data_IF_592016603445
#
_entry.id   IF_592016603445
#
_cell.length_a   1.000
_cell.length_b   1.000
_cell.length_c   1.000
_cell.angle_alpha   90.00
_cell.angle_beta   90.00
_cell.angle_gamma   90.00
#
_symmetry.space_group_name_H-M   'P 1'
#
loop_
_entity.id
_entity.type
_entity.pdbx_description
1 polymer ?
#
# COMPACT_ATOMS: atom_id res chain seq x y z
N UNK A 1 37.40 6.46 18.00
CA UNK A 1 37.22 4.98 17.63
C UNK A 1 37.87 4.38 16.71
N UNK A 2 38.10 3.35 17.22
CA UNK A 2 38.93 2.19 16.72
C UNK A 2 38.33 1.80 15.14
N UNK A 3 37.78 2.54 14.39
CA UNK A 3 37.37 2.20 12.69
C UNK A 3 37.90 1.15 12.38
N UNK A 4 39.14 0.01 12.96
CA UNK A 4 39.42 -1.04 12.41
C UNK A 4 38.74 -2.26 12.60
N UNK A 5 37.92 -2.10 13.41
CA UNK A 5 36.59 -3.51 14.05
C UNK A 5 35.99 -3.59 12.97
N UNK A 6 35.68 -4.92 12.17
CA UNK A 6 34.20 -5.41 11.81
C UNK A 6 33.07 -5.50 12.28
N UNK A 7 32.41 -5.07 12.00
CA UNK A 7 30.64 -5.16 12.89
C UNK A 7 30.08 -6.08 11.81
N UNK A 8 28.76 -6.58 12.71
CA UNK A 8 28.02 -7.86 12.05
C UNK A 8 26.54 -7.01 12.21
N UNK A 9 25.90 -7.28 10.95
CA UNK A 9 24.29 -6.55 11.10
C UNK A 9 23.89 -8.37 11.76
N UNK A 10 23.17 -7.79 12.47
CA UNK A 10 22.27 -8.40 13.32
C UNK A 10 20.94 -8.79 12.88
N UNK A 11 19.99 -7.49 12.40
CA UNK A 11 18.72 -7.83 11.95
C UNK A 11 18.94 -6.83 11.01
N UNK A 12 17.23 -6.63 10.24
CA UNK A 12 16.67 -5.57 9.35
C UNK A 12 15.67 -4.93 10.43
N UNK A 13 16.26 -3.26 10.00
CA UNK A 13 15.43 -2.39 10.74
C UNK A 13 14.04 -2.10 9.59
N UNK A 14 13.46 -1.58 10.84
CA UNK A 14 11.71 -1.21 10.05
C UNK A 14 11.90 -0.61 8.98
N UNK A 15 12.60 0.04 8.32
CA UNK A 15 12.86 0.70 6.82
C UNK A 15 13.91 0.11 5.76
N UNK A 16 14.43 -1.22 6.28
CA UNK A 16 14.66 -2.03 5.33
C UNK A 16 16.37 -1.72 5.33
N UNK A 17 17.09 -1.16 6.16
CA UNK A 17 18.62 -1.14 6.44
C UNK A 17 18.48 -1.91 7.68
N UNK A 18 20.06 -2.17 7.45
CA UNK A 18 20.32 -3.73 8.48
C UNK A 18 20.71 -2.94 9.67
N UNK A 19 20.61 -3.17 10.82
CA UNK A 19 21.38 -2.67 11.93
C UNK A 19 22.36 -3.44 12.63
N UNK A 20 23.51 -2.84 13.13
CA UNK A 20 24.68 -3.69 13.71
C UNK A 20 24.54 -3.00 14.95
N UNK A 21 24.94 -4.10 16.18
CA UNK A 21 24.84 -3.87 17.22
C UNK A 21 26.58 -2.77 17.79
N UNK A 22 26.59 -1.77 18.33
CA UNK A 22 27.34 -0.71 18.54
C UNK A 22 27.48 -0.33 19.51
N UNK A 23 28.68 -0.25 20.51
CA UNK A 23 28.62 0.68 21.91
C UNK A 23 28.00 2.07 21.96
N UNK A 24 28.06 2.95 21.03
CA UNK A 24 27.41 3.96 20.86
C UNK A 24 25.80 4.19 20.26
N UNK A 25 25.09 2.75 20.44
CA UNK A 25 23.75 2.92 19.68
C UNK A 25 23.67 1.95 18.55
N UNK A 26 22.56 1.84 17.91
CA UNK A 26 22.62 1.13 16.47
C UNK A 26 22.91 1.47 15.32
N UNK A 27 23.49 0.91 14.71
CA UNK A 27 24.39 1.26 13.72
C UNK A 27 23.37 1.13 12.14
N UNK A 28 22.84 1.71 11.52
CA UNK A 28 22.49 1.35 10.35
C UNK A 28 22.88 1.35 9.10
N UNK A 29 23.52 0.43 8.78
CA UNK A 29 24.05 0.00 7.40
C UNK A 29 23.07 0.09 6.09
N UNK A 30 23.24 0.87 5.52
CA UNK A 30 21.96 0.48 3.98
C UNK A 30 22.73 -0.48 2.99
N UNK A 31 21.44 -1.17 2.75
CA UNK A 31 21.61 -2.13 1.48
C UNK A 31 22.38 -3.86 2.15
N UNK A 32 22.05 -3.88 3.75
CA UNK A 32 22.56 -4.82 4.40
C UNK A 32 21.60 -5.98 4.86
N UNK A 33 22.22 -7.44 4.82
CA UNK A 33 21.25 -8.34 5.09
C UNK A 33 21.77 -8.84 6.43
N UNK A 34 21.26 -9.31 7.74
CA UNK A 34 22.00 -10.32 9.02
C UNK A 34 23.11 -10.95 7.97
N UNK A 35 24.16 -11.50 8.99
CA UNK A 35 25.16 -12.03 8.74
C UNK A 35 26.36 -11.13 7.96
N UNK A 36 25.72 -10.37 7.05
CA UNK A 36 26.62 -9.33 6.93
C UNK A 36 27.78 -9.19 7.70
N UNK A 37 29.07 -9.20 7.08
CA UNK A 37 30.50 -7.96 7.84
C UNK A 37 30.74 -6.69 7.25
N UNK A 38 30.66 -5.96 7.98
CA UNK A 38 31.25 -4.49 7.32
C UNK A 38 32.31 -4.01 8.55
N UNK A 39 33.22 -3.69 7.61
CA UNK A 39 34.25 -2.28 8.08
C UNK A 39 33.43 -0.62 7.63
N UNK A 40 33.12 -0.51 9.10
CA UNK A 40 32.46 1.30 8.91
C UNK A 40 33.53 1.92 8.48
N UNK A 41 33.03 3.16 7.76
CA UNK A 41 34.33 4.60 7.19
C UNK A 41 33.85 5.50 7.75
N UNK A 42 32.70 5.66 7.50
CA UNK A 42 31.79 7.31 7.98
C UNK A 42 30.31 6.97 8.36
N UNK A 43 30.19 7.73 9.64
CA UNK A 43 28.74 7.77 9.93
C UNK A 43 28.29 9.10 10.02
N UNK A 44 26.70 9.24 9.92
CA UNK A 44 25.98 10.24 10.24
C UNK A 44 25.56 10.07 11.63
N UNK A 45 24.80 10.80 12.80
CA UNK A 45 23.70 10.79 13.26
C UNK A 45 22.79 10.57 12.93
N UNK A 46 21.59 9.41 13.13
CA UNK A 46 20.33 9.06 12.78
C UNK A 46 19.78 8.98 13.95
N UNK A 47 18.26 9.51 13.99
CA UNK A 47 17.55 8.80 15.33
C UNK A 47 17.98 8.81 16.81
N UNK A 48 18.12 7.63 16.86
CA UNK A 48 18.44 7.12 18.47
C UNK A 48 20.00 6.54 18.23
N UNK A 49 20.73 6.46 16.88
CA UNK A 49 21.92 5.62 16.43
C UNK A 49 22.69 6.75 15.54
N UNK A 50 23.13 5.84 14.97
CA UNK A 50 24.12 6.34 13.39
C UNK A 50 23.82 5.62 12.13
N UNK A 51 23.77 6.04 11.46
CA UNK A 51 23.88 5.65 9.94
C UNK A 51 25.46 5.70 9.06
N UNK A 52 25.24 4.34 8.82
CA UNK A 52 26.92 4.36 7.93
C UNK A 52 26.46 5.11 6.47
N UNK A 53 27.75 5.97 6.28
CA UNK A 53 27.59 6.37 4.89
C UNK A 53 28.61 6.27 3.52
N UNK A 54 29.13 5.69 4.49
CA UNK A 54 30.60 4.68 3.58
C UNK A 54 30.73 3.31 4.55
N UNK A 55 30.85 2.30 3.85
CA UNK A 55 30.85 0.73 4.44
C UNK A 55 31.84 0.06 3.31
N UNK A 56 33.00 -0.73 3.60
CA UNK A 56 33.02 -1.83 3.22
C UNK A 56 32.63 -2.78 3.67
N UNK A 57 31.45 -4.12 2.79
CA UNK A 57 31.59 -5.07 2.87
C UNK A 57 32.51 -6.04 3.18
N UNK A 58 32.86 -6.83 3.96
CA UNK A 58 33.92 -7.90 4.05
C UNK A 58 33.13 -9.44 3.73
N UNK A 59 32.08 -9.57 4.38
CA UNK A 59 31.48 -11.14 4.17
C UNK A 59 30.62 -11.04 3.51
N UNK A 60 29.46 -11.70 3.21
CA UNK A 60 28.06 -11.62 2.80
C UNK A 60 27.19 -12.98 3.66
N UNK A 61 26.05 -12.31 4.26
CA UNK A 61 25.07 -12.93 4.85
C UNK A 61 24.55 -14.27 3.71
N UNK A 62 23.99 -15.09 5.08
CA UNK A 62 23.53 -16.54 3.71
C UNK A 62 22.62 -15.81 2.87
N UNK A 63 21.40 -14.80 3.55
CA UNK A 63 20.35 -14.46 2.52
C UNK A 63 20.20 -12.92 1.83
N UNK A 64 21.62 -12.84 1.46
CA UNK A 64 21.99 -11.88 0.25
C UNK A 64 21.92 -12.72 -1.15
N UNK A 65 20.92 -11.44 -1.80
CA UNK A 65 21.00 -12.05 -3.27
C UNK A 65 21.68 -10.60 -3.91
N UNK A 66 21.62 -10.94 -5.32
CA UNK A 66 22.42 -10.37 -6.28
C UNK A 66 20.92 -9.61 -6.84
N UNK A 67 20.92 -7.72 -6.66
CA UNK A 67 19.61 -7.52 -7.27
C UNK A 67 19.46 -7.20 -8.45
N UNK A 68 18.20 -8.00 -9.32
CA UNK A 68 17.64 -8.03 -10.42
C UNK A 68 17.67 -7.11 -11.07
N UNK A 69 17.32 -6.05 -10.56
CA UNK A 69 16.97 -4.80 -11.19
C UNK A 69 18.23 -3.55 -11.33
N UNK A 70 18.28 -3.31 -12.40
CA UNK A 70 19.63 -2.05 -13.11
C UNK A 70 19.32 -0.97 -12.23
N UNK A 71 18.37 -0.57 -11.48
CA UNK A 71 17.84 0.79 -11.19
C UNK A 71 17.87 0.77 -9.29
N UNK A 72 18.33 -0.33 -9.01
CA UNK A 72 18.26 -0.86 -7.56
C UNK A 72 19.27 -0.04 -7.12
N UNK A 73 19.43 0.63 -5.98
CA UNK A 73 20.23 1.48 -4.82
C UNK A 73 19.95 3.46 -5.31
N UNK A 74 19.21 3.68 -7.00
CA UNK A 74 19.00 5.05 -7.15
C UNK A 74 17.42 5.25 -7.24
N UNK A 75 17.05 4.05 -7.71
CA UNK A 75 15.20 4.28 -7.11
C UNK A 75 14.90 3.80 -6.22
N UNK A 76 13.82 4.85 -5.64
CA UNK A 76 13.29 4.56 -4.62
C UNK A 76 11.94 3.98 -4.33
N UNK A 77 11.72 2.96 -5.22
CA UNK A 77 10.73 2.07 -5.52
C UNK A 77 11.04 1.07 -4.54
N UNK A 78 11.96 0.22 -4.37
CA UNK A 78 12.18 -0.47 -3.62
C UNK A 78 13.80 -0.31 -2.75
N UNK A 79 13.78 -1.09 -1.82
CA UNK A 79 15.00 -1.15 -0.54
C UNK A 79 15.43 -2.34 -0.12
N UNK A 80 14.92 -3.54 -0.95
CA UNK A 80 15.48 -5.17 -0.77
C UNK A 80 15.36 -6.24 -1.27
N UNK A 81 15.91 -5.43 -2.59
CA UNK A 81 16.03 -6.42 -3.67
C UNK A 81 17.67 -7.39 -3.27
N UNK A 82 18.30 -6.46 -2.65
CA UNK A 82 19.33 -7.73 -2.11
C UNK A 82 19.25 -8.92 -0.96
N UNK A 83 18.14 -8.94 -0.72
CA UNK A 83 17.57 -9.74 0.03
C UNK A 83 16.46 -10.82 -0.40
N UNK A 84 17.04 -12.19 0.42
CA UNK A 84 15.93 -13.15 -0.27
C UNK A 84 14.54 -12.97 -0.29
N UNK A 85 13.56 -13.74 -1.00
CA UNK A 85 12.33 -13.51 -0.77
C UNK A 85 11.70 -14.07 0.51
N UNK A 86 12.28 -15.10 0.84
CA UNK A 86 12.00 -15.64 2.44
C UNK A 86 12.53 -15.09 3.47
N UNK A 87 13.64 -14.43 2.98
CA UNK A 87 13.91 -13.52 4.27
C UNK A 87 13.27 -12.31 4.29
N UNK A 88 12.84 -11.86 3.68
CA UNK A 88 11.64 -10.41 3.28
C UNK A 88 10.49 -11.18 4.00
N UNK A 89 9.97 -12.10 3.69
CA UNK A 89 8.80 -12.80 4.41
C UNK A 89 8.90 -12.92 5.59
N UNK A 90 10.19 -13.41 6.40
CA UNK A 90 10.39 -13.32 8.06
C UNK A 90 10.64 -12.62 8.30
N UNK A 91 11.20 -11.24 8.06
CA UNK A 91 11.31 -9.53 8.41
C UNK A 91 9.98 -9.00 8.58
N UNK A 92 9.22 -9.43 7.57
CA UNK A 92 7.57 -8.91 7.46
C UNK A 92 6.69 -9.62 8.63
N UNK A 93 6.93 -10.79 8.99
CA UNK A 93 6.57 -11.45 10.28
C UNK A 93 6.87 -10.83 11.53
N UNK A 94 8.67 -10.73 11.67
CA UNK A 94 8.74 -10.03 13.11
C UNK A 94 8.63 -8.58 12.74
N UNK A 95 8.90 -7.70 12.04
CA UNK A 95 7.78 -6.35 11.90
C UNK A 95 6.83 -5.93 13.14
N UNK A 96 5.58 -7.30 12.37
CA UNK A 96 4.40 -7.30 12.83
C UNK A 96 4.54 -7.50 14.11
N UNK A 97 5.35 -8.87 14.93
CA UNK A 97 5.41 -9.27 16.15
C UNK A 97 6.22 -8.21 16.81
N UNK A 98 6.53 -7.50 16.35
CA UNK A 98 7.92 -6.60 17.37
C UNK A 98 6.64 -5.30 17.32
N UNK A 99 5.91 -5.02 16.25
CA UNK A 99 5.12 -3.77 16.99
C UNK A 99 3.73 -4.00 17.73
N UNK A 100 3.85 -5.45 17.87
CA UNK A 100 2.75 -6.15 18.97
C UNK A 100 3.31 -6.41 20.04
N UNK A 101 4.37 -6.88 20.10
CA UNK A 101 5.53 -7.07 21.64
C UNK A 101 5.28 -5.79 22.09
N UNK A 102 5.81 -4.39 21.85
CA UNK A 102 5.83 -3.23 21.99
C UNK A 102 4.90 -2.83 22.79
N UNK A 103 3.17 -3.59 22.62
CA UNK A 103 2.09 -3.21 22.96
C UNK A 103 1.50 -4.45 24.07
N UNK A 104 2.65 -4.81 24.38
CA UNK A 104 2.70 -6.19 25.09
C UNK A 104 1.47 -7.36 24.74
N UNK A 105 1.65 -7.38 23.51
CA UNK A 105 1.53 -9.03 23.22
C UNK A 105 2.42 -9.86 22.44
N UNK A 106 3.19 -10.03 22.97
CA UNK A 106 4.49 -10.92 22.97
C UNK A 106 4.05 -12.59 22.98
N UNK A 107 3.26 -12.56 23.26
CA UNK A 107 2.43 -14.04 23.79
C UNK A 107 1.55 -14.55 22.06
N UNK A 108 1.92 -13.51 21.24
CA UNK A 108 0.50 -14.08 20.12
C UNK A 108 1.51 -14.53 18.74
N UNK A 109 1.30 -15.55 18.48
CA UNK A 109 2.01 -16.34 17.17
C UNK A 109 1.32 -15.13 15.88
N UNK A 110 2.10 -14.54 15.46
CA UNK A 110 1.81 -14.05 13.97
C UNK A 110 1.68 -14.83 13.10
N UNK A 111 0.98 -15.15 12.16
CA UNK A 111 1.29 -16.10 10.64
C UNK A 111 2.17 -16.05 10.17
N UNK A 112 2.57 -16.44 9.63
CA UNK A 112 3.68 -16.66 8.34
C UNK A 112 3.10 -14.95 7.15
N UNK A 113 4.02 -14.88 6.50
CA UNK A 113 3.45 -13.58 5.97
C UNK A 113 3.02 -14.42 4.48
N UNK A 114 1.97 -13.42 3.94
CA UNK A 114 1.40 -13.81 2.66
C UNK A 114 1.92 -13.07 1.42
N UNK A 115 2.95 -13.67 0.58
CA UNK A 115 3.14 -12.57 -0.30
C UNK A 115 3.14 -12.37 -1.47
N UNK A 116 3.14 -11.03 -2.05
CA UNK A 116 2.27 -11.35 -4.27
C UNK A 116 4.12 -11.80 -4.60
N UNK A 117 3.92 -12.23 -5.11
CA UNK A 117 5.36 -11.94 -6.31
C UNK A 117 5.39 -10.67 -6.56
N UNK A 118 7.12 -11.47 -7.36
CA UNK A 118 7.25 -9.98 -7.98
C UNK A 118 6.52 -10.10 -9.52
N UNK A 119 6.07 -8.77 -9.90
CA UNK A 119 5.41 -8.67 -11.28
C UNK A 119 3.85 -8.59 -10.87
N UNK A 120 3.50 -8.44 -9.57
CA UNK A 120 2.25 -8.63 -9.52
C UNK A 120 1.72 -7.00 -9.15
N UNK A 121 2.60 -6.11 -8.88
CA UNK A 121 1.95 -4.20 -8.97
C UNK A 121 1.31 -4.24 -9.68
N UNK A 122 0.15 -3.84 -9.55
CA UNK A 122 -1.10 -3.27 -10.63
C UNK A 122 -1.28 -1.86 -10.31
N UNK A 123 -0.63 -0.99 -9.36
CA UNK A 123 -0.67 0.98 -9.73
C UNK A 123 0.82 1.26 -8.90
N UNK A 124 0.53 1.93 -9.64
CA UNK A 124 2.14 3.07 -9.99
C UNK A 124 1.41 4.22 -10.29
N UNK A 125 2.56 5.28 -8.82
CA UNK A 125 2.40 7.18 -9.72
C UNK A 125 4.02 6.81 -9.93
N UNK A 126 4.25 7.59 -11.45
CA UNK A 126 5.49 7.90 -11.92
C UNK A 126 5.33 9.79 -11.34
N UNK A 127 6.81 10.08 -11.23
CA UNK A 127 6.44 11.58 -11.53
C UNK A 127 7.31 11.70 -12.73
N UNK A 128 7.54 12.72 -13.53
CA UNK A 128 7.65 13.05 -14.56
C UNK A 128 8.17 14.65 -14.54
N UNK A 129 9.03 15.02 -15.43
CA UNK A 129 9.95 16.66 -15.70
C UNK A 129 10.70 16.70 -16.59
N UNK A 130 10.32 17.46 -17.26
CA UNK A 130 10.72 18.13 -18.77
C UNK A 130 11.93 18.84 -18.62
N UNK A 131 12.80 18.41 -19.22
CA UNK A 131 14.13 19.07 -19.25
C UNK A 131 14.83 19.44 -20.73
N UNK A 132 15.95 20.36 -20.77
CA UNK A 132 16.35 20.32 -22.00
C UNK A 132 16.56 19.49 -23.19
N UNK A 133 17.06 17.73 -22.82
CA UNK A 133 16.83 16.76 -23.27
C UNK A 133 15.69 16.56 -23.67
N UNK A 134 14.44 16.54 -22.76
CA UNK A 134 13.20 15.88 -22.95
C UNK A 134 12.07 15.16 -21.77
N UNK A 135 11.85 14.49 -21.92
CA UNK A 135 10.65 14.49 -20.30
C UNK A 135 11.55 13.31 -19.85
N UNK A 136 11.54 13.23 -18.66
CA UNK A 136 12.05 12.15 -17.60
C UNK A 136 11.17 11.62 -17.01
N UNK A 137 10.46 10.64 -17.29
CA UNK A 137 9.48 9.49 -16.39
C UNK A 137 10.23 8.31 -15.88
N UNK A 138 9.80 8.81 -14.30
CA UNK A 138 9.75 7.25 -13.55
C UNK A 138 9.84 7.28 -11.70
N UNK A 139 10.53 7.16 -11.12
CA UNK A 139 10.42 6.91 -9.75
C UNK A 139 11.07 8.05 -8.75
N UNK A 140 11.16 8.67 -7.79
CA UNK A 140 12.03 9.60 -7.13
C UNK A 140 12.84 8.79 -6.55
N UNK A 141 14.22 9.32 -6.73
CA UNK A 141 15.58 8.55 -6.22
C UNK A 141 15.23 8.68 -4.82
N UNK A 142 15.93 7.40 -4.39
CA UNK A 142 15.71 7.19 -2.77
C UNK A 142 16.06 8.17 -1.97
N UNK A 143 15.46 8.88 -1.17
CA UNK A 143 16.40 10.24 -0.52
C UNK A 143 15.81 11.56 -0.71
N UNK A 144 15.86 11.48 -2.13
CA UNK A 144 15.53 12.86 -2.91
C UNK A 144 14.62 12.95 -3.70
N UNK A 145 14.10 14.56 -4.14
CA UNK A 145 12.99 14.92 -4.69
C UNK A 145 13.91 14.22 -6.64
N UNK A 146 14.92 14.25 -7.10
CA UNK A 146 15.15 13.95 -8.47
C UNK A 146 14.38 12.71 -8.82
N UNK A 147 14.16 12.55 -9.92
CA UNK A 147 13.59 11.32 -10.47
C UNK A 147 14.58 10.48 -11.04
N UNK A 148 14.62 9.20 -10.77
CA UNK A 148 15.80 8.08 -11.97
C UNK A 148 14.45 7.71 -12.84
N UNK A 149 14.87 8.06 -14.01
CA UNK A 149 14.11 7.52 -15.42
C UNK A 149 14.06 6.01 -15.44
N UNK A 150 12.60 5.36 -15.87
CA UNK A 150 12.86 3.68 -15.65
C UNK A 150 11.91 3.67 -17.39
N UNK A 151 12.35 2.52 -18.00
CA UNK A 151 12.17 2.01 -19.36
C UNK A 151 11.29 0.43 -18.83
N UNK A 152 11.66 -0.10 -17.90
CA UNK A 152 11.16 -1.06 -17.55
C UNK A 152 11.56 -1.26 -15.67
N UNK A 153 9.98 -2.25 -15.37
CA UNK A 153 10.33 -2.35 -13.81
C UNK A 153 9.56 -4.02 -13.17
N UNK A 154 10.54 -4.89 -12.54
CA UNK A 154 10.31 -5.59 -12.35
C UNK A 154 8.88 -6.36 -11.01
N UNK A 155 8.71 -5.09 -10.40
CA UNK A 155 7.71 -5.06 -9.99
C UNK A 155 6.42 -4.75 -10.18
N UNK A 156 6.24 -4.22 -11.43
CA UNK A 156 4.73 -3.92 -11.91
C UNK A 156 4.31 -4.60 -12.53
N UNK A 157 3.18 -4.81 -13.01
CA UNK A 157 2.41 -5.45 -13.93
C UNK A 157 2.87 -5.81 -15.45
N UNK A 158 3.28 -6.40 -16.45
CA UNK A 158 3.42 -6.43 -17.61
C UNK A 158 2.43 -5.28 -18.43
N UNK A 159 1.47 -5.30 -18.32
CA UNK A 159 0.62 -3.96 -19.22
C UNK A 159 1.33 -2.74 -18.58
N UNK A 160 1.21 -2.49 -17.27
CA UNK A 160 1.76 -1.11 -16.81
C UNK A 160 3.38 -1.56 -17.31
N UNK A 161 4.25 -2.33 -17.06
CA UNK A 161 5.65 -1.65 -17.77
C UNK A 161 5.67 -1.60 -18.80
N UNK A 162 4.74 -2.54 -19.73
CA UNK A 162 4.57 -2.16 -21.71
C UNK A 162 4.47 -0.89 -21.82
N UNK A 163 3.61 0.26 -21.03
CA UNK A 163 3.52 2.08 -21.03
C UNK A 163 4.58 2.59 -20.68
N UNK A 164 5.49 2.12 -20.07
CA UNK A 164 6.75 3.14 -19.51
C UNK A 164 7.56 3.38 -20.26
N UNK A 165 8.14 2.83 -21.97
CA UNK A 165 8.98 3.76 -22.54
C UNK A 165 7.77 4.77 -23.60
N UNK A 166 6.77 4.55 -23.68
CA UNK A 166 5.66 5.38 -24.24
C UNK A 166 5.81 6.69 -23.66
N UNK A 167 5.67 6.83 -22.25
CA UNK A 167 5.37 7.97 -21.16
C UNK A 167 5.91 9.44 -21.66
N UNK A 168 7.15 9.26 -21.99
CA UNK A 168 8.41 10.07 -22.23
C UNK A 168 7.54 11.49 -23.99
N UNK A 169 7.29 10.46 -24.66
CA UNK A 169 6.47 10.82 -26.13
C UNK A 169 5.78 11.12 -26.37
N UNK A 170 4.71 10.43 -25.54
CA UNK A 170 2.83 10.96 -24.83
C UNK A 170 3.20 12.60 -24.50
N UNK A 171 4.34 12.93 -23.04
CA UNK A 171 4.34 13.88 -22.57
C UNK A 171 4.73 15.18 -23.27
N UNK A 172 5.18 14.98 -24.61
CA UNK A 172 5.96 15.84 -25.66
C UNK A 172 4.95 16.22 -26.53
N UNK A 173 4.06 15.73 -26.78
CA UNK A 173 3.04 15.94 -27.55
C UNK A 173 1.58 16.83 -26.62
N UNK A 174 2.16 17.22 -25.31
CA UNK A 174 1.19 17.73 -24.45
C UNK A 174 1.77 19.07 -23.50
N UNK A 175 1.60 19.54 -24.06
CA UNK A 175 2.05 21.30 -24.10
C UNK A 175 1.11 21.63 -22.04
N UNK A 176 0.07 21.38 -22.19
CA UNK A 176 -0.82 21.50 -20.66
C UNK A 176 -0.09 20.43 -19.57
N UNK A 177 0.62 19.52 -19.79
CA UNK A 177 1.26 18.72 -18.54
C UNK A 177 2.12 19.99 -18.11
N UNK A 178 2.95 21.39 -18.95
CA UNK A 178 3.45 21.70 -18.54
C UNK A 178 5.17 21.31 -18.38
N UNK A 179 5.52 21.73 -16.98
CA UNK A 179 7.19 21.09 -17.15
C UNK A 179 7.40 20.20 -15.92
N UNK A 180 6.76 19.46 -15.19
CA UNK A 180 6.26 18.69 -14.24
C UNK A 180 4.79 18.30 -13.91
N UNK A 181 4.55 17.09 -13.08
CA UNK A 181 3.57 16.56 -12.98
C UNK A 181 3.86 14.77 -12.21
N UNK A 182 2.89 13.94 -12.24
CA UNK A 182 2.65 12.71 -12.38
C UNK A 182 1.82 11.90 -13.16
N UNK A 183 2.02 10.63 -13.62
CA UNK A 183 1.05 10.13 -14.38
C UNK A 183 0.69 8.85 -13.19
N UNK A 184 -0.19 8.66 -13.18
CA UNK A 184 -0.47 6.99 -12.11
C UNK A 184 -1.17 6.09 -13.29
N UNK A 185 -0.79 4.75 -12.68
CA UNK A 185 -0.79 4.16 -13.90
C UNK A 185 -1.73 3.15 -12.82
N UNK A 186 -3.09 2.23 -13.46
CA UNK A 186 -4.06 1.37 -12.56
C UNK A 186 -4.31 -0.15 -13.63
N UNK A 187 -3.80 -1.48 -13.49
CA UNK A 187 -4.29 -2.43 -13.97
C UNK A 187 -5.77 -2.43 -13.43
N UNK A 188 -6.93 -2.83 -13.63
CA UNK A 188 -8.19 -3.28 -13.80
C UNK A 188 -8.35 -5.01 -14.21
N UNK A 189 -9.44 -5.84 -14.30
CA UNK A 189 -10.13 -6.48 -14.74
C UNK A 189 -9.73 -6.28 -16.15
N UNK A 190 -10.56 -5.59 -16.20
CA UNK A 190 -10.89 -5.00 -18.15
C UNK A 190 -10.18 -4.15 -18.37
N UNK A 191 -8.75 -3.73 -18.09
CA UNK A 191 -7.14 -3.36 -18.67
C UNK A 191 -6.66 -2.11 -17.67
N UNK A 192 -6.44 -0.93 -18.27
CA UNK A 192 -5.09 -0.08 -17.70
C UNK A 192 -6.18 1.18 -17.46
N UNK A 193 -6.16 2.11 -16.69
CA UNK A 193 -6.58 3.29 -16.56
C UNK A 193 -5.02 4.23 -16.39
N UNK A 194 -4.76 4.89 -17.08
CA UNK A 194 -3.89 5.72 -16.85
C UNK A 194 -4.35 7.48 -16.53
N UNK A 195 -3.82 7.86 -15.62
CA UNK A 195 -4.43 9.55 -14.96
C UNK A 195 -2.98 10.43 -15.17
N UNK A 196 -3.49 11.17 -15.80
CA UNK A 196 -1.89 12.25 -16.06
C UNK A 196 -2.29 13.32 -14.90
N UNK A 197 -1.28 14.14 -14.14
CA UNK A 197 -1.56 14.93 -13.09
C UNK A 197 -0.61 15.53 -13.35
N UNK A 198 -0.90 16.64 -13.77
CA UNK A 198 0.10 18.25 -14.36
C UNK A 198 -0.08 18.77 -12.83
N UNK A 199 1.30 19.76 -12.59
CA UNK A 199 1.70 20.33 -11.19
C UNK A 199 0.96 21.83 -11.38
N UNK A 200 0.88 22.43 -12.48
CA UNK A 200 0.20 23.10 -12.42
C UNK A 200 -1.11 23.02 -13.18
N UNK A 201 -2.21 22.83 -13.20
CA UNK A 201 -3.00 22.29 -14.24
C UNK A 201 -3.33 23.63 -14.98
N UNK A 202 -3.45 23.29 -16.39
CA UNK A 202 -4.20 23.54 -17.74
C UNK A 202 -5.22 23.39 -18.23
N UNK A 203 -5.84 23.52 -18.79
CA UNK A 203 -7.00 22.65 -19.92
C UNK A 203 -6.48 21.98 -20.59
N UNK A 204 -6.91 21.05 -21.18
CA UNK A 204 -6.51 20.65 -22.13
C UNK A 204 -7.21 21.45 -23.59
N UNK A 205 -6.20 21.40 -24.84
CA UNK A 205 -7.04 21.85 -25.61
C UNK A 205 -7.62 21.02 -26.71
N UNK A 206 -8.49 21.19 -27.67
CA UNK A 206 -9.44 20.08 -28.49
C UNK A 206 -8.19 19.20 -29.17
N UNK A 207 -6.84 19.82 -30.02
CA UNK A 207 -6.08 18.97 -30.38
C UNK A 207 -5.31 18.04 -29.25
N UNK A 208 -5.07 18.33 -27.99
CA UNK A 208 -4.56 17.29 -26.88
C UNK A 208 -5.55 16.44 -26.86
N UNK A 209 -6.47 16.41 -26.68
CA UNK A 209 -7.95 15.44 -26.52
C UNK A 209 -8.17 14.71 -27.55
N UNK A 210 -8.18 14.73 -28.73
CA UNK A 210 -8.22 13.89 -30.16
C UNK A 210 -6.69 13.17 -29.89
N UNK A 211 -5.47 13.74 -30.11
CA UNK A 211 -4.79 13.33 -29.50
C UNK A 211 -4.14 11.57 -28.18
N UNK A 212 -5.07 11.98 -27.32
CA UNK A 212 -5.05 11.53 -26.11
C UNK A 212 -6.18 10.54 -26.10
N UNK A 213 -6.89 10.54 -27.09
CA UNK A 213 -7.99 9.64 -27.95
C UNK A 213 -7.34 8.89 -28.54
N UNK A 214 -6.93 9.33 -29.90
CA UNK A 214 -6.13 8.01 -30.15
C UNK A 214 -5.05 7.08 -29.95
N UNK A 215 -4.19 8.01 -28.35
CA UNK A 215 -3.08 7.70 -27.91
C UNK A 215 -3.48 6.39 -26.86
N UNK A 216 -4.92 6.50 -26.23
CA UNK A 216 -5.80 5.60 -25.55
C UNK A 216 -5.66 4.26 -26.47
N UNK A 217 -6.60 4.50 -27.81
CA UNK A 217 -6.74 3.46 -28.57
C UNK A 217 -5.47 2.62 -28.79
N UNK A 218 -4.47 3.31 -29.42
CA UNK A 218 -3.00 2.26 -29.78
C UNK A 218 -2.37 2.17 -28.21
N UNK A 219 -2.76 2.07 -27.48
CA UNK A 219 -2.38 1.52 -26.08
C UNK A 219 -3.26 0.64 -25.27
N UNK A 220 -4.33 0.31 -25.77
CA UNK A 220 -5.30 -0.51 -25.41
C UNK A 220 -5.18 0.12 -24.05
N UNK A 221 -5.82 1.54 -23.70
CA UNK A 221 -6.34 1.78 -22.10
C UNK A 221 -7.77 1.45 -21.68
N UNK A 222 -8.08 1.02 -21.03
CA UNK A 222 -9.74 1.20 -20.81
C UNK A 222 -9.78 2.51 -20.14
N UNK A 223 -9.29 3.41 -19.74
CA UNK A 223 -10.02 4.56 -19.37
C UNK A 223 -8.69 5.46 -19.55
N UNK A 224 -8.39 6.55 -19.58
CA UNK A 224 -7.70 7.70 -19.72
C UNK A 224 -8.46 8.96 -19.21
N UNK A 225 -7.58 9.45 -17.85
CA UNK A 225 -8.51 10.53 -16.80
C UNK A 225 -7.03 11.68 -17.10
N UNK A 226 -7.85 13.05 -16.97
CA UNK A 226 -7.16 14.46 -16.63
C UNK A 226 -7.70 14.50 -15.40
N UNK A 227 -6.36 14.90 -14.51
CA UNK A 227 -6.78 15.09 -13.20
C UNK A 227 -6.32 16.80 -12.80
N UNK A 228 -7.37 17.40 -12.28
CA UNK A 228 -6.73 18.66 -11.99
C UNK A 228 -7.01 19.46 -10.67
N UNK A 229 -7.19 20.62 -10.45
CA UNK A 229 -7.95 21.12 -9.10
C UNK A 229 -9.25 20.80 -9.19
N UNK A 230 -10.15 21.09 -10.62
CA UNK A 230 -11.55 20.41 -10.07
C UNK A 230 -11.98 19.37 -10.29
N UNK A 231 -10.88 18.26 -10.20
CA UNK A 231 -10.98 16.79 -10.22
C UNK A 231 -10.44 15.95 -11.32
N UNK A 232 -10.70 14.67 -11.21
CA UNK A 232 -10.58 13.99 -12.20
C UNK A 232 -11.48 13.93 -13.40
N UNK A 233 -11.56 14.41 -14.71
CA UNK A 233 -12.21 14.57 -15.79
C UNK A 233 -11.79 13.12 -16.97
N UNK A 234 -12.91 12.10 -16.87
CA UNK A 234 -12.23 11.43 -18.37
C UNK A 234 -12.61 11.89 -19.20
N UNK A 235 -11.19 11.75 -20.21
CA UNK A 235 -10.88 12.35 -21.02
C UNK A 235 -11.46 11.33 -22.48
N UNK A 236 -11.17 10.05 -21.89
CA UNK A 236 -12.02 8.60 -22.77
C UNK A 236 -12.08 7.58 -21.88
N UNK A 237 -13.47 6.98 -22.21
CA UNK A 237 -13.72 5.61 -21.67
C UNK A 237 -13.95 5.10 -22.55
N UNK A 238 -13.14 3.88 -23.20
CA UNK A 238 -12.89 3.06 -24.23
C UNK A 238 -13.88 1.93 -24.18
N UNK A 239 -13.66 1.63 -22.26
CA UNK A 239 -14.77 0.36 -21.93
C UNK A 239 -14.96 0.38 -20.40
N UNK A 240 -15.95 0.25 -20.08
CA UNK A 240 -16.02 0.31 -18.23
C UNK A 240 -14.73 -0.29 -17.49
N UNK A 241 -14.05 0.67 -16.79
CA UNK A 241 -13.04 0.15 -15.73
C UNK A 241 -13.50 -0.86 -14.46
N UNK A 242 -13.11 -1.82 -14.84
CA UNK A 242 -13.75 -2.66 -13.22
C UNK A 242 -12.59 -3.35 -12.89
N UNK A 243 -13.39 -4.09 -11.63
CA UNK A 243 -12.06 -4.85 -10.68
C UNK A 243 -12.92 -6.05 -10.50
N UNK A 244 -12.49 -6.99 -10.60
CA UNK A 244 -13.15 -8.53 -10.38
C UNK A 244 -12.50 -9.11 -9.12
N UNK A 245 -13.14 -9.41 -7.91
CA UNK A 245 -12.58 -10.09 -6.95
C UNK A 245 -13.78 -10.91 -5.83
N UNK A 246 -13.73 -12.12 -5.65
CA UNK A 246 -13.97 -12.83 -4.93
C UNK A 246 -15.58 -12.71 -5.00
N UNK A 247 -16.22 -13.34 -6.29
CA UNK A 247 -17.66 -12.62 -6.93
C UNK A 247 -18.30 -11.88 -7.42
N UNK A 248 -17.44 -10.39 -6.19
CA UNK A 248 -18.22 -9.28 -6.40
C UNK A 248 -17.60 -8.30 -8.37
N UNK A 249 -18.31 -7.47 -8.42
CA UNK A 249 -17.38 -6.54 -9.37
C UNK A 249 -17.35 -5.05 -9.02
N UNK A 250 -16.34 -4.53 -8.61
CA UNK A 250 -16.18 -2.96 -8.24
C UNK A 250 -16.30 -2.21 -9.94
N UNK A 251 -16.78 -0.81 -10.02
CA UNK A 251 -16.34 -0.53 -10.73
C UNK A 251 -16.07 1.29 -10.18
N UNK A 252 -14.65 1.60 -10.09
CA UNK A 252 -14.27 2.21 -9.05
C UNK A 252 -14.49 3.80 -9.55
N UNK A 253 -14.36 5.11 -9.14
CA UNK A 253 -14.43 6.13 -10.31
C UNK A 253 -12.89 6.43 -10.21
N UNK A 254 -12.52 7.40 -11.21
CA UNK A 254 -11.47 7.63 -12.30
C UNK A 254 -10.34 7.76 -10.97
N UNK A 255 -9.40 7.68 -10.85
CA UNK A 255 -7.74 7.90 -10.42
C UNK A 255 -8.52 7.40 -8.54
N UNK A 256 -9.30 6.49 -8.63
CA UNK A 256 -9.74 5.99 -7.23
C UNK A 256 -8.36 5.54 -6.47
N UNK A 257 -8.19 5.20 -5.34
CA UNK A 257 -7.49 4.21 -4.64
C UNK A 257 -7.32 2.55 -5.07
N UNK A 258 -7.03 1.76 -5.00
CA UNK A 258 -6.82 0.33 -4.78
C UNK A 258 -5.18 -0.29 -4.65
N UNK A 259 -5.66 -0.78 -4.18
CA UNK A 259 -4.90 -2.21 -3.23
C UNK A 259 -3.26 -2.40 -4.25
N UNK A 260 -1.89 -2.69 -4.19
CA UNK A 260 -0.74 -2.17 -4.67
C UNK A 260 -1.27 -3.62 -5.66
N UNK A 261 -1.72 -4.98 -5.37
CA UNK A 261 -1.85 -5.95 -5.92
C UNK A 261 -2.80 -6.76 -5.88
N UNK A 262 -3.07 -7.16 -6.51
CA UNK A 262 -4.22 -8.09 -6.62
C UNK A 262 -4.52 -8.95 -6.19
N UNK A 263 -3.29 -9.73 -5.62
CA UNK A 263 -3.14 -10.68 -4.84
C UNK A 263 -3.07 -10.60 -3.26
N UNK A 264 -2.61 -9.39 -2.60
CA UNK A 264 -2.47 -8.93 -1.61
C UNK A 264 -3.82 -8.21 -1.23
N UNK A 265 -4.45 -7.78 -2.32
CA UNK A 265 -5.92 -7.48 -2.00
C UNK A 265 -7.27 -8.86 -1.69
N UNK A 266 -6.97 -9.74 -2.78
CA UNK A 266 -7.50 -11.41 -2.21
C UNK A 266 -7.46 -11.75 -0.89
N UNK A 267 -5.93 -11.71 -0.61
CA UNK A 267 -5.35 -12.37 0.61
C UNK A 267 -6.47 -11.56 2.20
N UNK A 268 -6.05 -10.13 1.64
CA UNK A 268 -6.98 -9.40 2.91
C UNK A 268 -8.90 -9.83 2.81
N UNK A 269 -9.19 -9.61 1.53
CA UNK A 269 -10.31 -9.91 1.56
C UNK A 269 -10.87 -11.54 1.78
N UNK A 270 -10.21 -12.72 1.52
CA UNK A 270 -10.22 -14.03 2.20
C UNK A 270 -10.39 -14.00 3.77
N UNK A 271 -9.02 -13.12 3.94
CA UNK A 271 -9.53 -13.21 5.74
C UNK A 271 -10.70 -12.75 6.21
N UNK A 272 -10.85 -11.66 5.63
CA UNK A 272 -11.89 -10.73 5.87
C UNK A 272 -13.28 -11.70 5.98
N UNK A 273 -13.52 -12.36 4.87
CA UNK A 273 -14.50 -13.49 4.48
C UNK A 273 -14.61 -14.62 5.57
N UNK A 274 -13.22 -14.89 5.70
CA UNK A 274 -13.53 -15.75 6.58
C UNK A 274 -13.87 -15.54 7.64
N UNK A 275 -13.07 -14.97 8.24
CA UNK A 275 -13.41 -13.79 9.90
C UNK A 275 -14.97 -13.76 10.04
N UNK A 276 -15.31 -12.97 8.55
CA UNK A 276 -16.79 -12.76 9.08
C UNK A 276 -17.56 -13.70 8.76
N UNK A 277 -17.38 -14.99 8.41
CA UNK A 277 -18.50 -16.40 8.27
C UNK A 277 -19.22 -16.60 8.79
N UNK A 278 -19.68 -16.40 9.86
CA UNK A 278 -21.11 -16.50 10.57
C UNK A 278 -21.51 -14.82 11.21
N UNK A 279 -21.44 -13.76 10.47
CA UNK A 279 -22.05 -12.94 10.57
C UNK A 279 -22.78 -12.20 9.94
N UNK A 280 -24.23 -11.72 10.23
CA UNK A 280 -25.06 -11.72 9.42
C UNK A 280 -25.28 -10.04 8.57
N UNK A 281 -25.25 -9.38 9.72
CA UNK A 281 -24.31 -7.61 9.65
C UNK A 281 -23.64 -7.35 9.54
N UNK A 282 -22.84 -6.86 8.77
CA UNK A 282 -21.41 -6.27 9.07
C UNK A 282 -21.12 -4.96 8.72
N UNK A 283 -20.54 -3.93 9.35
CA UNK A 283 -19.92 -2.63 9.51
C UNK A 283 -18.71 -2.92 8.39
N UNK A 284 -18.86 -2.02 7.59
CA UNK A 284 -16.75 -1.54 6.62
C UNK A 284 -16.88 -0.19 6.58
N UNK A 285 -16.05 0.24 7.93
CA UNK A 285 -15.70 1.10 7.88
C UNK A 285 -14.21 1.57 7.77
N UNK A 286 -14.56 2.69 6.72
CA UNK A 286 -13.11 3.44 5.10
C UNK A 286 -13.14 2.72 4.41
N UNK A 287 -14.46 2.20 4.39
CA UNK A 287 -14.41 1.50 3.04
C UNK A 287 -13.96 1.63 1.93
N UNK A 288 -13.81 2.55 1.20
CA UNK A 288 -13.07 3.64 -0.20
C UNK A 288 -14.09 2.99 -1.30
N UNK A 289 -13.67 2.30 -2.70
CA UNK A 289 -14.48 2.08 -3.13
C UNK A 289 -15.07 0.47 -3.31
N UNK A 290 -15.40 -0.17 -2.17
CA UNK A 290 -16.03 -1.12 -1.49
C UNK A 290 -15.09 -2.53 -1.70
N UNK A 291 -13.92 -2.69 -2.00
CA UNK A 291 -13.02 -3.83 -1.98
C UNK A 291 -13.27 -4.50 -0.82
N UNK A 292 -13.48 -4.62 0.22
CA UNK A 292 -14.39 -5.31 0.97
C UNK A 292 -15.42 -5.80 1.20
N UNK A 293 -16.49 -4.62 0.92
CA UNK A 293 -17.82 -4.25 1.27
C UNK A 293 -18.65 -5.31 -0.17
N UNK A 294 -18.07 -4.77 -1.17
CA UNK A 294 -18.95 -5.82 -2.16
C UNK A 294 -18.28 -7.39 -2.00
N UNK A 295 -17.87 -7.94 -2.01
CA UNK A 295 -16.80 -9.82 -2.12
C UNK A 295 -18.18 -9.62 -0.35
N UNK A 296 -18.18 -9.14 0.83
CA UNK A 296 -19.37 -9.42 1.80
C UNK A 296 -20.39 -9.72 1.18
N UNK A 297 -20.75 -8.49 0.91
CA UNK A 297 -22.31 -8.38 -0.39
C UNK A 297 -22.42 -9.64 -1.17
N UNK A 298 -21.75 -9.82 -2.16
CA UNK A 298 -21.51 -10.89 -3.06
C UNK A 298 -21.47 -12.34 -2.17
N UNK A 299 -21.12 -12.51 -0.63
CA UNK A 299 -21.12 -13.59 -0.17
C UNK A 299 -22.42 -13.78 0.97
N UNK A 300 -23.30 -12.91 0.43
CA UNK A 300 -24.89 -12.72 1.34
C UNK A 300 -24.90 -12.32 2.76
N UNK A 301 -23.92 -11.28 2.94
CA UNK A 301 -24.29 -10.71 4.10
C UNK A 301 -24.46 -9.19 3.94
N UNK A 302 -25.33 -8.86 4.68
CA UNK A 302 -26.19 -7.00 4.72
C UNK A 302 -24.22 -6.04 5.15
N UNK A 303 -24.77 -5.32 4.43
CA UNK A 303 -23.64 -4.40 4.81
C UNK A 303 -23.90 -3.21 5.13
N UNK A 304 -22.92 -2.60 5.46
CA UNK A 304 -23.33 -1.29 5.90
C UNK A 304 -22.04 -0.39 5.85
N UNK A 305 -21.13 0.18 4.43
CA UNK A 305 -19.93 0.80 4.16
C UNK A 305 -19.99 2.46 4.17
N UNK A 306 -19.25 2.51 4.84
CA UNK A 306 -19.10 4.00 5.64
C UNK A 306 -17.46 4.63 5.11
N UNK A 307 -17.97 6.19 4.85
CA UNK A 307 -16.69 6.70 3.66
C UNK A 307 -16.54 8.22 3.51
N UNK A 308 -16.24 8.96 3.81
CA UNK A 308 -15.78 10.24 3.89
C UNK A 308 -16.36 10.74 2.27
N UNK A 309 -15.74 9.66 1.44
CA UNK A 309 -15.93 10.46 0.01
C UNK A 309 -17.14 9.61 -1.00
N UNK A 310 -17.83 10.78 -0.98
CA UNK A 310 -19.25 10.21 -1.28
C UNK A 310 -19.26 9.50 -3.23
N UNK A 311 -17.59 9.72 -3.58
CA UNK A 311 -17.95 9.29 -5.37
C UNK A 311 -17.77 8.11 -5.04
N UNK A 312 -16.95 7.58 -4.33
CA UNK A 312 -16.64 6.30 -3.23
C UNK A 312 -17.68 5.76 -3.13
N UNK A 313 -18.89 6.25 -2.04
CA UNK A 313 -20.05 5.53 -2.00
C UNK A 313 -20.62 5.28 -3.22
N UNK A 314 -20.82 6.57 -3.86
CA UNK A 314 -21.79 6.44 -5.31
C UNK A 314 -21.39 4.74 -5.81
N UNK A 315 -20.17 4.70 -6.28
CA UNK A 315 -19.67 3.69 -6.82
C UNK A 315 -19.98 2.32 -5.92
N UNK A 316 -19.80 1.90 -4.72
CA UNK A 316 -20.55 1.15 -3.98
C UNK A 316 -21.85 0.72 -3.97
N UNK A 317 -22.58 1.94 -4.06
CA UNK A 317 -23.94 1.76 -3.97
C UNK A 317 -24.29 1.07 -5.33
N UNK A 318 -24.11 1.47 -6.59
CA UNK A 318 -24.18 0.76 -7.60
C UNK A 318 -23.96 -0.61 -7.80
N UNK A 319 -22.44 -0.99 -7.28
CA UNK A 319 -22.44 -1.96 -7.80
C UNK A 319 -22.83 -3.18 -6.22
N UNK A 320 -23.20 -2.55 -5.26
CA UNK A 320 -23.64 -3.25 -3.99
C UNK A 320 -25.27 -4.13 -3.80
N UNK A 321 -26.20 -3.91 -5.12
CA UNK A 321 -27.66 -4.24 -4.91
C UNK A 321 -28.21 -3.62 -3.42
N UNK A 322 -29.48 -4.62 -2.99
CA UNK A 322 -30.02 -4.43 -2.32
C UNK A 322 -29.62 -4.90 -0.46
N UNK A 323 -28.01 -5.40 -0.74
CA UNK A 323 -27.36 -5.51 0.55
C UNK A 323 -26.69 -4.76 1.00
N UNK A 324 -26.57 -3.96 0.47
CA UNK A 324 -25.35 -2.76 0.88
C UNK A 324 -26.38 -1.26 1.01
N UNK A 325 -26.08 -1.17 2.75
CA UNK A 325 -26.28 0.80 2.78
C UNK A 325 -25.05 1.46 2.74
N UNK A 326 -25.02 2.60 2.17
CA UNK A 326 -24.22 3.65 2.23
C UNK A 326 -24.13 4.73 3.46
N UNK A 327 -23.20 4.95 3.93
CA UNK A 327 -23.29 5.91 5.37
C UNK A 327 -21.73 7.03 4.89
N UNK A 328 -21.90 8.25 4.66
CA UNK A 328 -20.95 9.75 4.31
C UNK A 328 -20.55 9.87 5.32
N UNK A 329 -19.68 9.66 6.07
CA UNK A 329 -18.92 9.80 7.83
C UNK A 329 -17.54 10.02 7.55
N UNK A 330 -17.24 11.54 8.23
CA UNK A 330 -15.62 11.36 8.39
C UNK A 330 -15.25 10.69 9.82
N UNK A 331 -14.72 9.40 9.77
CA UNK A 331 -14.79 8.69 11.13
C UNK A 331 -13.62 9.17 11.71
N UNK A 332 -12.57 9.78 11.40
CA UNK A 332 -11.29 10.46 11.80
C UNK A 332 -12.08 11.51 13.02
N UNK A 333 -13.24 11.79 12.52
CA UNK A 333 -13.74 13.20 13.11
C UNK A 333 -14.96 12.77 14.22
N UNK A 334 -15.81 11.84 13.27
CA UNK A 334 -17.05 11.21 14.22
C UNK A 334 -17.14 9.61 13.70
N UNK A 335 -16.39 9.34 15.00
CA UNK A 335 -16.66 7.70 14.87
C UNK A 335 -17.87 7.53 15.12
N UNK A 336 -18.17 6.32 14.43
CA UNK A 336 -20.14 5.62 14.91
C UNK A 336 -19.59 4.88 16.25
N UNK A 337 -20.94 5.53 17.21
CA UNK A 337 -21.28 5.59 18.59
C UNK A 337 -21.29 4.03 19.03
N UNK A 338 -20.56 3.78 19.52
CA UNK A 338 -20.74 2.01 20.91
C UNK A 338 -22.37 1.64 20.27
N UNK A 339 -22.81 2.35 20.96
CA UNK A 339 -24.41 1.97 21.05
C UNK A 339 -24.70 1.59 19.29
N UNK A 340 -24.23 2.37 18.17
CA UNK A 340 -25.05 2.18 17.38
C UNK A 340 -24.37 1.17 16.26
N UNK A 341 -23.11 0.61 16.67
CA UNK A 341 -22.35 -0.51 16.68
C UNK A 341 -22.92 -1.76 17.05
N UNK A 342 -23.41 -1.90 18.30
CA UNK A 342 -24.15 -2.68 18.44
C UNK A 342 -25.30 -3.78 17.73
N UNK A 343 -25.80 -3.50 16.52
CA UNK A 343 -25.91 -3.99 16.11
C UNK A 343 -25.82 -4.83 14.55
N UNK A 344 -24.24 -4.74 14.76
CA UNK A 344 -23.74 -5.83 14.07
C UNK A 344 -22.89 -6.75 14.65
N UNK A 345 -22.72 -7.82 13.62
CA UNK A 345 -22.66 -9.41 14.08
C UNK A 345 -20.49 -9.36 13.98
N UNK A 346 -19.76 -7.89 12.87
CA UNK A 346 -18.76 -7.98 12.72
C UNK A 346 -18.44 -6.66 12.42
N UNK A 347 -17.64 -5.79 12.91
CA UNK A 347 -17.23 -4.91 12.71
C UNK A 347 -15.71 -4.95 11.52
N UNK A 348 -15.22 -4.06 10.55
CA UNK A 348 -14.23 -4.02 9.77
C UNK A 348 -13.59 -3.00 8.98
N UNK A 349 -12.52 -2.53 9.63
CA UNK A 349 -12.09 -1.50 9.10
C UNK A 349 -10.87 -1.19 8.85
N UNK A 350 -10.62 -0.65 7.86
CA UNK A 350 -9.30 -0.23 6.85
C UNK A 350 -8.71 0.85 6.62
N UNK A 351 -8.73 1.59 8.35
CA UNK A 351 -7.96 2.83 7.85
C UNK A 351 -6.67 3.59 7.06
N UNK A 352 -6.33 4.95 7.39
CA UNK A 352 -5.35 5.75 6.88
C UNK A 352 -4.40 5.30 7.91
N UNK A 353 -3.22 5.45 7.02
CA UNK A 353 -1.54 4.88 7.87
C UNK A 353 -1.40 5.58 9.71
N UNK A 354 -2.50 6.72 9.67
CA UNK A 354 -2.45 7.28 11.18
C UNK A 354 -3.46 6.26 11.98
N UNK A 355 -3.94 5.33 11.87
CA UNK A 355 -4.78 4.14 12.21
C UNK A 355 -6.31 5.23 13.02
N UNK A 356 -6.93 4.06 13.54
CA UNK A 356 -8.44 4.65 14.10
C UNK A 356 -8.40 4.49 14.88
N UNK A 357 -7.46 5.26 16.39
CA UNK A 357 -7.76 5.12 17.83
C UNK A 357 -9.28 5.83 18.39
N UNK A 358 -9.73 6.80 17.77
CA UNK A 358 -11.25 6.80 18.52
C UNK A 358 -12.27 6.16 18.23
N UNK A 359 -12.37 5.71 16.65
CA UNK A 359 -13.21 4.36 16.56
C UNK A 359 -13.28 3.35 17.35
N UNK A 360 -11.47 2.57 17.35
CA UNK A 360 -11.11 1.64 18.10
C UNK A 360 -12.12 1.57 19.66
N UNK A 361 -11.79 2.70 19.92
CA UNK A 361 -12.28 3.19 21.45
C UNK A 361 -14.41 2.86 21.98
N UNK A 362 -14.50 3.75 20.28
CA UNK A 362 -16.14 3.34 20.27
C UNK A 362 -16.31 1.70 20.10
N UNK A 363 -15.85 0.60 19.18
CA UNK A 363 -15.72 -0.52 19.09
C UNK A 363 -15.61 -1.32 20.57
N UNK A 364 -15.04 -1.17 21.01
CA UNK A 364 -14.37 -1.35 22.12
C UNK A 364 -15.63 -1.42 23.25
N UNK A 365 -16.00 -0.26 23.39
CA UNK A 365 -17.00 -0.02 24.20
C UNK A 365 -18.19 -0.62 23.85
N UNK A 366 -18.10 -1.22 22.55
CA UNK A 366 -19.86 -1.66 21.70
C UNK A 366 -19.79 -3.20 22.07
N UNK A 367 -21.12 -3.62 22.23
CA UNK A 367 -20.70 -5.43 21.89
C UNK A 367 -20.84 -6.00 20.95
N UNK A 368 -19.89 -5.57 19.87
CA UNK A 368 -19.56 -6.13 18.52
C UNK A 368 -18.69 -7.61 18.97
N UNK A 369 -19.64 -8.88 18.52
CA UNK A 369 -18.18 -9.75 19.06
C UNK A 369 -17.01 -10.00 18.34
N UNK A 370 -17.21 -9.27 16.66
CA UNK A 370 -15.58 -9.84 16.08
C UNK A 370 -15.75 -7.98 15.24
N UNK A 371 -14.33 -8.28 15.13
CA UNK A 371 -13.60 -7.01 14.91
C UNK A 371 -12.62 -7.76 13.85
N UNK A 372 -12.28 -7.13 12.97
CA UNK A 372 -11.39 -7.45 11.90
C UNK A 372 -10.82 -6.15 11.25
N UNK A 373 -9.42 -6.06 11.99
CA UNK A 373 -8.39 -4.69 11.92
C UNK A 373 -7.09 -5.14 10.73
N UNK A 374 -7.43 -4.22 9.59
CA UNK A 374 -6.75 -4.18 8.13
C UNK A 374 -5.83 -2.93 8.99
N UNK A 375 -4.57 -2.65 8.15
CA UNK A 375 -3.58 -1.61 8.31
C UNK A 375 -2.42 -1.91 7.48
N UNK A 376 -2.01 -0.99 7.03
CA UNK A 376 -0.75 -0.63 6.35
C UNK A 376 0.76 0.16 7.17
N UNK A 377 0.44 0.05 8.43
CA UNK A 377 1.56 0.46 9.41
C UNK A 377 0.97 -0.56 10.59
N UNK A 378 2.16 -1.31 10.95
CA UNK A 378 2.12 -2.05 12.31
C UNK A 378 2.13 -1.55 13.79
N UNK A 379 2.40 -0.18 13.63
CA UNK A 379 2.64 -0.02 14.60
C UNK A 379 1.26 1.01 15.60
N UNK A 380 0.79 1.72 14.25
CA UNK A 380 -0.75 2.15 14.75
C UNK A 380 -2.01 0.79 15.04
N UNK A 381 -1.58 -0.15 14.20
CA UNK A 381 -2.32 -1.71 14.13
C UNK A 381 -1.96 -1.52 15.78
N UNK A 382 -0.72 -2.10 16.45
CA UNK A 382 -0.95 -2.06 17.71
C UNK A 382 -1.58 -1.71 18.47
N UNK A 383 -1.03 -0.52 18.37
CA UNK A 383 -1.94 0.70 18.79
C UNK A 383 -3.30 0.50 19.42
N UNK A 384 -4.26 0.59 18.02
CA UNK A 384 -5.66 0.55 18.00
C UNK A 384 -6.31 -1.29 18.62
N UNK A 385 -5.36 -2.01 18.33
CA UNK A 385 -5.56 -3.36 19.12
C UNK A 385 -5.47 -3.25 20.39
N UNK A 386 -4.36 -2.65 21.24
CA UNK A 386 -4.34 -2.19 22.40
C UNK A 386 -5.76 -1.69 23.02
N UNK A 387 -6.34 -0.57 22.45
CA UNK A 387 -7.46 -0.32 22.55
C UNK A 387 -8.49 -1.10 22.98
N UNK A 388 -8.75 -2.34 21.68
CA UNK A 388 -9.24 -3.50 21.56
C UNK A 388 -9.66 -4.18 23.16
N UNK A 389 -8.08 -4.95 23.13
CA UNK A 389 -8.23 -5.57 23.97
C UNK A 389 -8.10 -4.81 25.25
N UNK A 390 -7.88 -3.54 25.81
CA UNK A 390 -8.57 -3.18 27.01
C UNK A 390 -10.22 -2.75 27.40
N UNK A 391 -10.64 -2.96 25.92
CA UNK A 391 -12.24 -3.06 25.97
C UNK A 391 -12.73 -4.40 25.99
N UNK A 392 -11.94 -5.67 26.48
CA UNK A 392 -12.48 -7.25 26.39
C UNK A 392 -12.34 -7.79 25.26
N UNK A 393 -11.85 -7.28 24.53
CA UNK A 393 -11.52 -8.27 22.99
C UNK A 393 -10.42 -9.36 23.41
N UNK A 394 -10.22 -10.53 22.56
CA UNK A 394 -9.02 -11.51 22.46
C UNK A 394 -8.40 -11.20 20.99
N UNK A 395 -7.14 -11.04 20.58
CA UNK A 395 -6.75 -11.18 19.53
C UNK A 395 -6.60 -12.94 19.39
N UNK A 396 -7.42 -13.39 17.91
CA UNK A 396 -7.65 -14.95 17.99
C UNK A 396 -6.30 -14.50 16.54
N UNK A 397 -6.12 -14.11 15.73
CA UNK A 397 -5.07 -14.24 14.67
C UNK A 397 -4.36 -12.99 14.48
N UNK A 398 -2.96 -12.69 14.12
CA UNK A 398 -2.41 -11.77 13.22
C UNK A 398 -1.59 -11.95 11.77
N UNK A 399 -2.50 -11.97 11.00
CA UNK A 399 -1.27 -12.33 9.07
C UNK A 399 -0.83 -10.66 8.81
N UNK A 400 0.37 -10.72 8.32
CA UNK A 400 1.13 -10.42 7.64
C UNK A 400 1.27 -10.17 5.73
N UNK A 401 0.87 -8.99 5.37
CA UNK A 401 0.52 -9.71 4.06
C UNK A 401 1.23 -8.50 3.19
N UNK A 402 2.46 -8.97 2.35
CA UNK A 402 3.14 -8.47 1.67
C UNK A 402 2.91 -8.14 0.25
N UNK A 403 1.96 -7.39 -0.02
CA UNK A 403 1.60 -6.42 -1.18
C UNK A 403 2.91 -5.72 -2.10
N UNK A 404 3.71 -5.31 -1.11
CA UNK A 404 5.15 -4.84 -1.28
C UNK A 404 6.40 -4.87 -1.88
N UNK A 405 6.39 -5.88 -2.63
CA UNK A 405 7.40 -6.65 -2.96
C UNK A 405 8.50 -6.24 -3.33
N UNK A 406 9.78 -7.01 -2.42
CA UNK A 406 10.63 -6.38 -2.63
C UNK A 406 11.15 -4.38 -1.58
N UNK A 407 10.01 -4.36 -0.75
CA UNK A 407 9.78 -2.98 0.15
C UNK A 407 9.62 -2.98 1.30
N UNK A 408 9.90 -2.51 2.61
CA UNK A 408 9.98 -2.89 4.06
C UNK A 408 8.78 -2.22 4.00
N UNK A 409 7.61 -2.29 3.54
CA UNK A 409 6.22 -1.93 3.20
C UNK A 409 5.47 -3.39 3.66
N UNK A 410 4.33 -3.33 4.80
CA UNK A 410 3.61 -4.15 5.15
C UNK A 410 2.46 -3.74 5.33
N UNK A 411 1.33 -4.81 4.88
CA UNK A 411 -0.04 -5.06 5.21
C UNK A 411 -0.45 -5.94 6.55
N UNK A 412 -1.44 -6.01 7.43
CA UNK A 412 -1.72 -6.83 8.26
C UNK A 412 -3.11 -6.90 8.55
N UNK A 413 -4.08 -8.13 8.60
CA UNK A 413 -4.87 -8.70 8.77
C UNK A 413 -4.64 -8.96 10.28
N UNK A 414 -5.29 -8.22 11.28
CA UNK A 414 -5.60 -8.58 12.87
C UNK A 414 -7.42 -9.34 12.83
N UNK A 415 -7.69 -10.30 13.65
CA UNK A 415 -8.96 -10.71 13.97
C UNK A 415 -9.06 -10.54 15.14
N UNK A 416 -10.37 -9.94 15.79
CA UNK A 416 -10.46 -10.31 17.26
C UNK A 416 -11.91 -10.78 17.50
N UNK A 417 -12.01 -11.36 18.85
CA UNK A 417 -13.31 -11.99 19.65
C UNK A 417 -13.80 -11.46 20.39
N UNK A 418 -14.76 -10.97 21.25
CA UNK A 418 -14.94 -10.08 22.43
C UNK A 418 -15.15 -11.53 22.95
N UNK A 419 -14.71 -11.57 24.35
CA UNK A 419 -14.88 -12.71 25.26
C UNK A 419 -15.83 -12.72 25.83
N UNK A 420 -16.99 -13.46 25.95
CA UNK A 420 -18.51 -13.66 26.55
C UNK A 420 -18.46 -13.07 28.07
#
# INVERSE_FOLDING_TARGET
MDQSKPVEVTKLGARGDGIADDPDGPLYIPFSVPGDRYRVIKTVPRGDGRLATKAERLSSGSDRTDPPCPHFGNCGGCSLQHVSLPAIADFKRELLADALAKRGFSEIDVAETVSAPPGSRRRARLSCIKTVKGWIVGFNTRGTNRITGIEGCLILRPALTALLPKMAALLQQLPSMGKAGDIQLTEGTSGVEAVLMPEKPKDLTLDERYFLTDWAEETDLARLVWQDRSGADPVVERRPFVIKIKGATLAPPAAAFLQASAEGEAAIVDHVLQAAKQARRVADLFCGCGTISLPLAAAGHSVHAVEIDRSLLAAVQRMGGGNVTIEARDLARNPIAAADLAVYDAVVFDPPRAGAADQAAEIAASAVPTVIAVSCNPATLARDLRILVDGGYRIESATPIDQFTWSAHLEAVAVLRREP
#
